data_IF_051431077015
#
_entry.id   IF_051431077015
#
_cell.length_a   1.000
_cell.length_b   1.000
_cell.length_c   1.000
_cell.angle_alpha   90.00
_cell.angle_beta   90.00
_cell.angle_gamma   90.00
#
_symmetry.space_group_name_H-M   'P 1'
#
loop_
_entity.id
_entity.type
_entity.pdbx_description
1 polymer ?
#
# COMPACT_ATOMS: atom_id res chain seq x y z
N UNK A 1 -6.08 18.66 40.32
CA UNK A 1 -5.72 18.78 38.21
C UNK A 1 -5.13 18.61 37.84
N UNK A 2 -4.54 16.97 37.60
CA UNK A 2 -3.61 17.22 36.45
C UNK A 2 -4.03 17.34 34.97
N UNK A 3 -3.36 18.52 34.25
CA UNK A 3 -3.19 18.94 33.15
C UNK A 3 -2.88 17.49 32.19
N UNK A 4 -3.94 16.74 31.84
CA UNK A 4 -3.94 16.03 30.38
C UNK A 4 -3.15 16.89 29.43
N UNK A 5 -1.65 16.72 28.97
CA UNK A 5 -1.38 17.07 28.04
C UNK A 5 -1.82 16.46 26.80
N UNK A 6 -2.49 17.62 25.96
CA UNK A 6 -3.62 17.04 24.87
C UNK A 6 -1.78 16.40 23.99
N UNK A 7 -2.10 15.46 23.07
CA UNK A 7 -0.70 15.52 22.00
C UNK A 7 -1.54 16.21 20.65
N UNK A 8 -0.65 17.14 20.17
CA UNK A 8 -1.11 18.11 19.33
C UNK A 8 -1.83 16.87 18.20
N UNK A 9 -3.40 17.29 18.19
CA UNK A 9 -4.50 16.28 16.80
C UNK A 9 -3.46 16.63 15.65
N UNK A 10 -3.02 15.21 15.43
CA UNK A 10 -2.35 14.84 14.46
C UNK A 10 -3.53 14.91 12.57
N UNK A 11 -3.64 16.40 11.68
CA UNK A 11 -4.15 15.91 11.12
C UNK A 11 -3.53 15.22 10.26
N UNK A 12 -4.65 13.68 9.36
CA UNK A 12 -3.96 12.75 9.11
C UNK A 12 -3.12 13.36 7.56
N UNK A 13 -1.99 13.44 7.19
CA UNK A 13 -1.35 14.12 5.69
C UNK A 13 -2.17 13.09 4.98
N UNK A 14 -2.71 13.82 3.86
CA UNK A 14 -3.34 13.22 2.11
C UNK A 14 -1.61 12.45 2.04
N UNK A 15 -2.44 11.08 1.84
CA UNK A 15 -1.69 10.23 1.85
C UNK A 15 -0.55 10.36 -0.05
N UNK A 16 -0.86 11.22 -0.64
CA UNK A 16 -0.56 11.95 -1.49
C UNK A 16 0.28 13.04 -1.78
N UNK A 17 0.10 13.41 -0.32
CA UNK A 17 1.19 14.31 0.18
C UNK A 17 2.02 13.64 0.48
N UNK A 18 1.78 12.81 1.20
CA UNK A 18 2.86 11.73 1.82
C UNK A 18 3.68 10.76 0.83
N UNK A 19 3.14 10.42 0.05
CA UNK A 19 4.40 9.49 -1.31
C UNK A 19 5.01 10.57 -2.28
N UNK A 20 4.25 12.02 -2.22
CA UNK A 20 5.33 13.32 -3.47
C UNK A 20 6.38 13.48 -2.35
N UNK A 21 6.34 13.61 -0.67
CA UNK A 21 7.60 13.90 0.04
C UNK A 21 8.63 13.47 -0.35
N UNK A 22 8.34 11.91 -0.14
CA UNK A 22 9.23 10.82 -0.60
C UNK A 22 10.27 11.10 -1.91
N UNK A 23 9.72 11.97 -2.64
CA UNK A 23 10.57 12.22 -3.96
C UNK A 23 10.54 13.82 -4.20
N UNK A 24 10.54 14.45 -2.89
CA UNK A 24 10.89 15.95 -2.90
C UNK A 24 9.73 16.47 -3.30
N UNK A 25 8.49 16.20 -3.88
CA UNK A 25 7.04 16.64 -4.55
C UNK A 25 7.69 16.27 -6.13
N UNK A 26 8.64 15.30 -6.48
CA UNK A 26 8.32 14.74 -8.05
C UNK A 26 7.58 13.78 -8.11
N UNK A 27 6.30 14.54 -8.87
CA UNK A 27 4.79 13.42 -9.83
C UNK A 27 6.03 12.21 -9.86
N UNK A 28 6.67 12.21 -10.84
CA UNK A 28 6.99 11.16 -12.27
C UNK A 28 7.77 10.56 -11.56
N UNK A 29 8.60 10.70 -10.50
CA UNK A 29 9.41 10.05 -9.66
C UNK A 29 8.61 8.90 -8.67
N UNK A 30 7.55 9.76 -7.93
CA UNK A 30 6.66 9.06 -6.97
C UNK A 30 5.87 7.92 -7.86
N UNK A 31 5.61 8.25 -9.30
CA UNK A 31 4.52 7.48 -9.92
C UNK A 31 5.30 5.96 -10.42
N UNK A 32 6.62 6.52 -11.00
CA UNK A 32 7.05 5.32 -11.70
C UNK A 32 7.49 4.40 -10.37
N UNK A 33 8.20 5.09 -9.19
CA UNK A 33 7.96 4.40 -7.66
C UNK A 33 6.94 3.39 -7.51
N UNK A 34 6.09 3.91 -7.59
CA UNK A 34 4.48 3.19 -6.89
C UNK A 34 4.10 2.44 -8.37
N UNK A 35 4.52 2.36 -9.87
CA UNK A 35 4.46 1.34 -10.71
C UNK A 35 4.99 0.13 -10.28
N UNK A 36 6.48 0.42 -9.65
CA UNK A 36 7.49 -1.02 -9.69
C UNK A 36 6.57 -1.97 -8.42
N UNK A 37 6.49 -0.96 -7.21
CA UNK A 37 5.97 -1.18 -6.07
C UNK A 37 4.70 -2.53 -6.30
N UNK A 38 3.75 -1.83 -7.13
CA UNK A 38 2.59 -2.37 -7.44
C UNK A 38 3.41 -4.10 -8.07
N UNK A 39 4.40 -3.73 -9.23
CA UNK A 39 4.76 -4.91 -10.28
C UNK A 39 5.06 -6.07 -9.14
N UNK A 40 6.04 -5.33 -7.91
CA UNK A 40 6.45 -6.41 -7.04
C UNK A 40 5.56 -6.99 -6.43
N UNK A 41 4.33 -6.32 -5.65
CA UNK A 41 3.24 -7.02 -5.18
C UNK A 41 2.78 -7.90 -5.55
N UNK A 42 2.25 -7.53 -7.43
CA UNK A 42 1.73 -8.74 -8.39
C UNK A 42 2.44 -9.97 -8.31
N UNK A 43 3.81 -9.85 -8.35
CA UNK A 43 4.95 -11.09 -8.66
C UNK A 43 4.61 -11.75 -7.63
N UNK A 44 4.93 -11.30 -5.99
CA UNK A 44 4.44 -11.55 -4.72
C UNK A 44 3.49 -12.23 -4.79
N UNK A 45 2.20 -12.31 -5.02
CA UNK A 45 1.22 -12.38 -5.51
C UNK A 45 1.00 -13.66 -6.02
N UNK A 46 1.80 -13.76 -7.04
CA UNK A 46 1.42 -14.79 -7.82
C UNK A 46 2.27 -15.98 -7.68
N UNK A 47 3.41 -15.26 -7.06
CA UNK A 47 4.04 -16.95 -5.89
C UNK A 47 3.86 -17.47 -5.17
N UNK A 48 2.66 -16.80 -4.38
CA UNK A 48 2.21 -17.00 -3.13
C UNK A 48 0.72 -18.18 -3.85
N UNK A 49 0.00 -17.72 -4.61
CA UNK A 49 -0.99 -18.54 -5.63
C UNK A 49 -0.04 -20.01 -5.76
N UNK A 50 0.85 -20.05 -6.87
CA UNK A 50 1.51 -20.62 -7.01
C UNK A 50 1.63 -22.03 -5.96
N UNK A 51 2.78 -21.46 -4.83
CA UNK A 51 2.60 -21.91 -3.58
C UNK A 51 2.03 -22.50 -2.50
N UNK A 52 0.76 -21.86 -2.38
CA UNK A 52 -0.45 -22.18 -1.63
C UNK A 52 -1.48 -23.55 -2.00
N UNK A 53 -1.49 -24.53 -1.00
CA UNK A 53 -2.40 -25.37 -1.88
C UNK A 53 -3.84 -24.75 -1.99
N UNK A 54 -4.91 -25.42 -2.81
CA UNK A 54 -6.31 -24.96 -2.96
C UNK A 54 -6.83 -24.84 -1.89
N UNK A 55 -6.94 -26.19 -1.23
CA UNK A 55 -7.02 -26.41 0.12
C UNK A 55 -7.01 -24.97 1.36
N UNK A 56 -5.95 -24.42 1.28
CA UNK A 56 -5.56 -23.77 2.41
C UNK A 56 -6.31 -22.30 2.07
N UNK A 57 -6.59 -21.98 0.91
CA UNK A 57 -7.70 -20.74 0.60
C UNK A 57 -8.93 -20.69 0.52
N UNK A 58 -9.43 -22.39 0.76
CA UNK A 58 -10.52 -22.79 0.16
C UNK A 58 -11.12 -22.53 -0.68
N UNK A 59 -10.34 -22.70 -1.79
CA UNK A 59 -10.52 -22.00 -3.42
C UNK A 59 -10.74 -20.78 -3.60
N UNK A 60 -10.25 -19.59 -2.66
CA UNK A 60 -10.37 -18.29 -2.89
C UNK A 60 -8.69 -18.17 -3.88
N UNK A 61 -9.10 -17.25 -4.46
CA UNK A 61 -8.12 -16.59 -5.61
C UNK A 61 -7.92 -15.66 -5.49
N UNK A 62 -6.55 -14.72 -5.73
CA UNK A 62 -6.14 -13.24 -5.93
C UNK A 62 -6.91 -12.73 -7.10
N UNK A 63 -7.46 -11.43 -6.62
CA UNK A 63 -8.33 -10.69 -8.22
C UNK A 63 -6.60 -9.61 -8.58
N UNK A 64 -6.03 -9.69 -9.46
CA UNK A 64 -4.96 -8.60 -9.94
C UNK A 64 -5.86 -7.04 -10.47
N UNK A 65 -6.97 -7.16 -10.62
CA UNK A 65 -7.41 -6.67 -11.62
C UNK A 65 -8.77 -5.56 -9.81
N UNK A 66 -9.15 -4.30 -9.86
CA UNK A 66 -9.52 -3.49 -8.84
C UNK A 66 -10.81 -3.32 -9.90
N UNK A 67 -11.95 -4.03 -9.24
CA UNK A 67 -13.57 -3.76 -9.76
C UNK A 67 -13.92 -2.80 -9.41
N UNK A 68 -14.16 -1.99 -10.85
CA UNK A 68 -15.02 -0.33 -10.63
C UNK A 68 -16.18 -0.65 -9.53
#
# INVERSE_FOLDING_TARGET
MHAERQAPETIPEDPVDVALAWHQGDPRATIATLIEDCRHLRQQLALTEGAMSRGMTRGWRPSFDRSE
#
